data_IF_021068130893
#
_entry.id   IF_021068130893
#
_cell.length_a   1.000
_cell.length_b   1.000
_cell.length_c   1.000
_cell.angle_alpha   90.00
_cell.angle_beta   90.00
_cell.angle_gamma   90.00
#
_symmetry.space_group_name_H-M   'P 1'
#
loop_
_entity.id
_entity.type
_entity.pdbx_description
1 polymer ?
#
# COMPACT_ATOMS: atom_id res chain seq x y z
N UNK A 1 47.83 -3.07 -14.69
CA UNK A 1 46.50 -2.32 -14.32
C UNK A 1 45.90 -1.88 -16.11
N UNK A 2 44.91 -2.28 -16.13
CA UNK A 2 44.19 -2.66 -17.39
C UNK A 2 43.30 -1.19 -17.92
N UNK A 3 43.60 -0.83 -19.12
CA UNK A 3 42.63 0.49 -19.30
C UNK A 3 41.72 0.02 -19.33
N UNK A 4 41.08 -0.75 -19.52
CA UNK A 4 39.20 -1.00 -18.90
C UNK A 4 39.44 -0.88 -17.59
N UNK A 5 40.08 -0.94 -16.36
CA UNK A 5 40.17 -0.72 -14.78
C UNK A 5 39.75 1.03 -14.80
N UNK A 6 40.92 1.64 -15.23
CA UNK A 6 41.20 2.94 -15.27
C UNK A 6 39.90 3.54 -15.93
N UNK A 7 39.00 3.20 -17.18
CA UNK A 7 37.87 3.53 -17.52
C UNK A 7 37.20 3.59 -16.69
N UNK A 8 36.86 2.28 -16.23
CA UNK A 8 35.74 1.50 -14.93
C UNK A 8 35.60 3.08 -13.61
N UNK A 9 37.12 3.10 -12.75
CA UNK A 9 37.30 4.15 -12.23
C UNK A 9 37.02 5.54 -12.51
N UNK A 10 37.79 5.95 -13.80
CA UNK A 10 37.00 7.23 -14.39
C UNK A 10 35.92 7.91 -14.12
N UNK A 11 34.61 6.46 -14.63
CA UNK A 11 33.49 6.86 -14.88
C UNK A 11 32.75 6.62 -13.36
N UNK A 12 33.49 6.41 -11.92
CA UNK A 12 32.68 6.99 -10.80
C UNK A 12 32.78 8.17 -10.52
N UNK A 13 33.34 8.51 -10.91
CA UNK A 13 33.26 10.13 -10.99
C UNK A 13 32.38 10.97 -11.90
N UNK A 14 31.37 10.03 -12.72
CA UNK A 14 30.87 10.86 -13.96
C UNK A 14 29.09 10.43 -13.29
N UNK A 15 28.65 9.91 -12.27
CA UNK A 15 27.60 9.60 -11.85
C UNK A 15 26.89 11.15 -11.55
N UNK A 16 26.22 11.33 -12.30
CA UNK A 16 25.77 13.49 -11.81
C UNK A 16 25.42 13.07 -10.97
N UNK A 17 25.55 14.15 -9.96
CA UNK A 17 25.19 14.71 -8.42
C UNK A 17 23.41 14.11 -8.14
N UNK A 18 22.64 14.27 -8.99
CA UNK A 18 20.99 14.26 -9.23
C UNK A 18 21.32 12.14 -9.47
N UNK A 19 21.79 11.49 -9.63
CA UNK A 19 21.53 10.12 -9.83
C UNK A 19 22.36 9.52 -8.57
N UNK A 20 23.31 10.04 -7.77
CA UNK A 20 23.89 9.65 -6.54
C UNK A 20 22.58 10.23 -5.01
N UNK A 21 22.09 11.71 -5.40
CA UNK A 21 21.17 11.46 -4.75
C UNK A 21 20.11 10.45 -4.80
N UNK A 22 19.36 9.87 -5.81
CA UNK A 22 18.44 9.25 -6.20
C UNK A 22 18.83 7.62 -5.48
N UNK A 23 19.86 7.85 -5.96
CA UNK A 23 20.61 6.17 -5.06
C UNK A 23 20.42 5.75 -3.74
N UNK A 24 20.96 7.06 -3.06
CA UNK A 24 20.85 7.49 -1.81
C UNK A 24 19.14 7.08 -0.97
N UNK A 25 18.58 7.78 -1.46
CA UNK A 25 17.26 7.67 -1.44
C UNK A 25 16.67 6.33 -1.46
N UNK A 26 16.87 5.62 -2.81
CA UNK A 26 16.66 4.23 -2.96
C UNK A 26 17.17 3.53 -1.54
N UNK A 27 18.39 3.34 -1.19
CA UNK A 27 19.38 2.85 -0.29
C UNK A 27 18.61 2.79 1.25
N UNK A 28 18.57 4.14 1.62
CA UNK A 28 17.52 4.56 3.10
C UNK A 28 16.53 4.17 2.78
N UNK A 29 15.43 3.76 1.57
CA UNK A 29 14.12 3.17 1.35
C UNK A 29 14.06 2.12 1.69
N UNK A 30 14.90 1.14 1.44
CA UNK A 30 15.51 -0.50 1.45
C UNK A 30 15.74 -0.96 2.94
N UNK A 31 16.30 0.36 3.56
CA UNK A 31 16.79 0.07 5.13
C UNK A 31 15.61 0.23 5.82
N UNK A 32 14.89 1.37 5.12
CA UNK A 32 13.28 1.16 5.81
C UNK A 32 12.44 0.13 6.05
N UNK A 33 12.48 -0.23 4.81
CA UNK A 33 11.99 -1.59 4.04
C UNK A 33 12.36 -2.83 5.23
N UNK A 34 13.71 -3.35 5.17
CA UNK A 34 13.94 -3.92 6.25
C UNK A 34 14.02 -3.60 7.64
N UNK A 35 13.66 -2.91 8.39
CA UNK A 35 13.25 -2.46 9.30
C UNK A 35 11.89 -2.97 9.73
N UNK A 36 10.89 -2.24 8.77
CA UNK A 36 9.59 -2.90 8.85
C UNK A 36 9.56 -4.33 8.14
N UNK A 37 10.02 -4.64 7.78
CA UNK A 37 10.13 -6.34 7.76
C UNK A 37 10.73 -7.27 9.14
N UNK A 38 11.34 -6.26 9.45
CA UNK A 38 12.42 -7.11 11.38
C UNK A 38 11.30 -6.75 12.30
N UNK A 39 10.05 -5.79 11.96
CA UNK A 39 9.62 -5.14 13.14
C UNK A 39 8.52 -6.36 14.32
N UNK A 40 7.94 -6.32 15.21
CA UNK A 40 6.50 -7.28 15.45
C UNK A 40 5.96 -7.29 15.26
N UNK A 41 5.07 -6.40 14.00
CA UNK A 41 3.95 -6.63 13.26
C UNK A 41 4.03 -7.65 12.45
N UNK A 42 5.54 -7.23 11.33
CA UNK A 42 5.80 -7.77 10.45
C UNK A 42 6.06 -9.88 10.96
N UNK A 43 6.55 -10.27 12.03
CA UNK A 43 6.70 -11.36 12.74
C UNK A 43 4.88 -12.29 12.82
N UNK A 44 4.48 -11.03 13.68
CA UNK A 44 3.01 -11.62 14.19
C UNK A 44 2.30 -12.22 12.88
N UNK A 45 2.20 -11.30 11.60
CA UNK A 45 1.82 -11.26 10.26
C UNK A 45 2.29 -12.91 9.58
N UNK A 46 3.46 -12.87 9.43
CA UNK A 46 3.71 -14.34 9.34
C UNK A 46 3.59 -15.68 10.37
N UNK A 47 3.23 -15.33 11.02
CA UNK A 47 3.16 -16.40 11.95
C UNK A 47 1.49 -16.96 11.55
N UNK A 48 0.43 -15.42 11.82
CA UNK A 48 -0.60 -15.66 11.71
C UNK A 48 -0.95 -16.08 10.33
N UNK A 49 -0.12 -16.13 9.23
CA UNK A 49 -0.07 -16.49 7.66
C UNK A 49 0.25 -17.52 7.19
N UNK A 50 1.24 -18.50 8.15
CA UNK A 50 1.65 -19.45 8.52
C UNK A 50 0.63 -20.75 9.38
N UNK A 51 -0.29 -20.04 9.85
CA UNK A 51 -1.28 -20.75 10.54
C UNK A 51 -2.76 -20.86 9.37
N UNK A 52 -3.10 -19.55 8.64
CA UNK A 52 -3.54 -19.87 7.98
C UNK A 52 -3.51 -19.92 6.41
N UNK A 53 -2.25 -20.67 6.19
CA UNK A 53 -1.76 -21.43 4.93
C UNK A 53 -2.57 -22.96 5.17
N UNK A 54 -2.85 -23.50 6.30
CA UNK A 54 -3.50 -24.71 6.77
C UNK A 54 -5.18 -24.69 7.04
N UNK A 55 -5.51 -23.74 6.35
CA UNK A 55 -7.41 -23.62 6.79
C UNK A 55 -7.91 -23.04 5.33
N UNK A 56 -8.23 -24.11 4.20
CA UNK A 56 -8.50 -23.78 2.83
C UNK A 56 -9.87 -23.40 2.55
N UNK A 57 -10.97 -23.88 3.22
CA UNK A 57 -11.97 -22.97 3.80
C UNK A 57 -11.98 -21.43 4.03
N UNK A 58 -10.92 -20.89 5.07
CA UNK A 58 -10.44 -19.66 5.51
C UNK A 58 -10.05 -18.84 4.54
N UNK A 59 -9.22 -19.27 3.64
CA UNK A 59 -8.76 -18.56 2.75
C UNK A 59 -9.91 -18.38 1.71
N UNK A 60 -10.27 -19.42 1.10
CA UNK A 60 -11.82 -18.78 0.15
C UNK A 60 -12.59 -17.85 0.85
N UNK A 61 -13.03 -17.78 1.78
CA UNK A 61 -13.74 -16.28 2.03
C UNK A 61 -13.46 -15.50 2.35
N UNK A 62 -11.67 -15.37 2.66
CA UNK A 62 -10.73 -14.32 2.98
C UNK A 62 -10.75 -13.38 1.75
N UNK A 63 -10.60 -14.40 0.27
CA UNK A 63 -10.55 -14.11 -0.71
C UNK A 63 -12.19 -13.66 -1.34
N UNK A 64 -12.89 -14.09 -1.04
CA UNK A 64 -14.29 -13.69 -1.27
C UNK A 64 -14.74 -11.88 -0.80
N UNK A 65 -14.25 -12.21 0.30
CA UNK A 65 -14.38 -11.03 1.50
C UNK A 65 -13.46 -9.89 0.81
N UNK A 66 -12.38 -10.21 0.54
CA UNK A 66 -11.33 -8.94 -0.71
C UNK A 66 -11.62 -8.58 -1.66
N UNK A 67 -12.47 -9.60 -2.23
CA UNK A 67 -13.39 -9.16 -3.94
C UNK A 67 -14.37 -8.19 -3.37
N UNK A 68 -15.57 -8.67 -2.78
CA UNK A 68 -16.45 -7.79 -1.79
C UNK A 68 -16.07 -6.38 -1.45
N UNK A 69 -15.41 -6.33 -0.80
CA UNK A 69 -14.65 -5.30 0.02
C UNK A 69 -13.73 -4.03 -1.65
N UNK A 70 -13.35 -4.57 -2.21
CA UNK A 70 -12.66 -3.99 -3.20
C UNK A 70 -13.90 -3.19 -4.08
N UNK A 71 -15.27 -4.36 -4.27
CA UNK A 71 -16.25 -4.04 -5.33
C UNK A 71 -17.12 -2.60 -4.35
N UNK A 72 -17.18 -2.69 -2.98
CA UNK A 72 -17.91 -1.98 -2.11
C UNK A 72 -17.15 -0.66 -2.45
N UNK A 73 -15.85 -0.27 -2.05
CA UNK A 73 -14.87 0.86 -2.08
C UNK A 73 -15.27 1.94 -3.23
N UNK A 74 -15.16 0.58 -4.82
CA UNK A 74 -15.64 1.31 -5.85
C UNK A 74 -16.35 1.68 -6.28
N UNK A 75 -18.10 1.32 -5.54
CA UNK A 75 -18.86 1.41 -5.29
C UNK A 75 -19.27 2.68 -4.82
N UNK A 76 -18.40 2.92 -3.40
CA UNK A 76 -18.70 3.73 -2.47
C UNK A 76 -18.54 5.12 -3.14
N UNK A 77 -17.17 5.25 -4.18
CA UNK A 77 -16.94 6.30 -4.97
C UNK A 77 -17.82 6.78 -5.78
N UNK A 78 -18.76 6.37 -6.50
CA UNK A 78 -19.59 6.56 -7.57
C UNK A 78 -21.56 6.45 -7.37
N UNK A 79 -21.51 5.62 -6.43
CA UNK A 79 -23.04 5.82 -5.95
C UNK A 79 -23.28 6.25 -4.59
N UNK A 80 -24.36 6.86 -4.28
CA UNK A 80 -25.18 7.66 -2.96
C UNK A 80 -25.22 6.23 -1.89
N UNK A 81 -25.25 6.59 -0.79
CA UNK A 81 -24.94 5.45 0.58
C UNK A 81 -26.36 4.39 0.12
N UNK A 82 -27.28 5.19 -0.16
CA UNK A 82 -28.91 4.37 -0.16
C UNK A 82 -29.17 3.51 -1.30
N UNK A 83 -28.31 3.21 -2.50
CA UNK A 83 -28.22 2.74 -3.59
C UNK A 83 -28.34 1.05 -2.88
N UNK A 84 -29.49 0.67 -3.59
CA UNK A 84 -29.72 -1.29 -3.25
C UNK A 84 -28.87 -1.41 -3.96
N UNK A 85 -27.95 -1.49 -4.79
CA UNK A 85 -26.39 -2.14 -5.06
C UNK A 85 -25.31 -2.21 -3.87
N UNK A 86 -25.57 -1.06 -3.25
CA UNK A 86 -24.41 -0.55 -2.62
C UNK A 86 -24.75 -1.64 -1.24
N UNK A 87 -26.23 -1.30 -0.98
CA UNK A 87 -26.84 -2.12 0.32
C UNK A 87 -26.90 -3.95 0.37
N UNK A 88 -26.61 -4.20 -0.88
CA UNK A 88 -26.88 -5.47 -1.37
C UNK A 88 -25.47 -6.10 -0.97
N UNK A 89 -24.15 -5.08 -1.68
CA UNK A 89 -23.05 -5.60 -1.33
C UNK A 89 -22.50 -5.59 0.06
N UNK A 90 -22.80 -4.14 0.90
CA UNK A 90 -22.39 -4.41 2.18
C UNK A 90 -23.31 -5.49 3.15
N UNK A 91 -24.40 -5.84 2.67
CA UNK A 91 -24.82 -7.18 3.16
C UNK A 91 -24.28 -8.87 2.92
N UNK A 92 -23.72 -8.77 1.70
CA UNK A 92 -22.92 -10.17 1.53
C UNK A 92 -21.39 -9.79 2.18
N UNK A 93 -21.21 -8.85 2.05
CA UNK A 93 -19.76 -8.83 3.10
C UNK A 93 -19.59 -8.67 4.42
N UNK A 94 -21.04 -8.49 4.96
CA UNK A 94 -21.35 -8.49 6.56
C UNK A 94 -21.61 -10.21 6.66
N UNK A 95 -22.05 -10.83 5.68
CA UNK A 95 -22.50 -12.31 5.93
C UNK A 95 -21.41 -13.06 5.85
N UNK A 96 -20.08 -12.46 5.09
CA UNK A 96 -19.13 -12.93 4.55
C UNK A 96 -17.93 -12.62 6.02
N UNK A 97 -18.15 -11.77 6.57
CA UNK A 97 -17.42 -11.58 8.22
C UNK A 97 -17.99 -12.23 8.98
N UNK A 98 -19.32 -12.87 9.14
CA UNK A 98 -19.59 -13.31 9.85
C UNK A 98 -19.23 -15.03 9.83
N UNK A 99 -18.86 -15.59 8.68
CA UNK A 99 -18.43 -16.64 8.48
C UNK A 99 -17.10 -16.93 8.96
N UNK A 100 -16.06 -15.64 8.32
CA UNK A 100 -14.89 -15.69 8.66
C UNK A 100 -14.57 -15.49 10.32
N UNK A 101 -15.58 -14.91 11.17
CA UNK A 101 -15.57 -14.98 12.87
C UNK A 101 -15.87 -16.37 13.25
N UNK A 102 -16.52 -17.06 12.77
CA UNK A 102 -16.24 -18.64 12.95
C UNK A 102 -15.13 -19.06 12.93
N UNK A 103 -13.78 -18.82 12.71
CA UNK A 103 -12.80 -19.08 12.00
C UNK A 103 -11.56 -18.48 12.90
N UNK A 104 -10.87 -18.39 14.45
CA UNK A 104 -9.85 -17.50 14.91
C UNK A 104 -8.64 -17.49 14.12
N UNK A 105 -8.33 -18.26 13.52
CA UNK A 105 -6.92 -18.40 12.51
C UNK A 105 -7.32 -17.49 11.56
N UNK A 106 -8.26 -16.56 10.84
CA UNK A 106 -8.64 -16.35 10.09
C UNK A 106 -8.75 -14.75 10.44
N UNK A 107 -9.42 -14.53 11.66
CA UNK A 107 -9.52 -13.15 12.34
C UNK A 107 -8.02 -13.05 13.02
N UNK A 108 -7.98 -13.88 13.60
CA UNK A 108 -5.86 -13.69 13.72
C UNK A 108 -4.92 -13.05 12.55
N UNK A 109 -5.09 -13.48 11.81
CA UNK A 109 -4.86 -12.98 10.40
C UNK A 109 -5.50 -11.63 9.82
N UNK A 110 -6.64 -11.56 9.96
CA UNK A 110 -7.53 -10.24 9.45
C UNK A 110 -6.44 -9.09 10.04
N UNK A 111 -6.55 -8.99 11.61
CA UNK A 111 -5.85 -8.66 12.44
C UNK A 111 -4.52 -8.04 12.30
N UNK A 112 -4.10 -9.44 12.10
CA UNK A 112 -2.18 -9.18 11.92
C UNK A 112 -1.79 -8.19 10.67
N UNK A 113 -2.71 -8.52 9.82
CA UNK A 113 -3.00 -7.87 8.29
C UNK A 113 -2.82 -6.29 8.54
N UNK A 114 -4.11 -5.95 9.35
CA UNK A 114 -4.55 -4.70 9.86
C UNK A 114 -3.34 -4.14 10.45
N UNK A 115 -2.84 -4.53 11.37
CA UNK A 115 -1.65 -4.01 12.26
C UNK A 115 -0.46 -3.60 11.59
N UNK A 116 -0.01 -4.23 10.92
CA UNK A 116 0.77 -4.33 9.37
C UNK A 116 0.76 -3.33 8.95
N UNK A 117 -0.47 -3.21 8.08
CA UNK A 117 -1.21 -2.00 7.48
C UNK A 117 -0.79 -0.75 8.10
N UNK A 118 -1.30 -0.90 9.17
CA UNK A 118 -1.51 0.64 9.91
C UNK A 118 0.22 0.88 10.74
N UNK A 119 1.09 0.12 10.83
CA UNK A 119 2.24 0.53 10.65
C UNK A 119 3.07 1.04 9.34
N UNK A 120 2.69 0.38 8.52
CA UNK A 120 3.58 0.56 6.98
C UNK A 120 2.83 1.87 6.66
N UNK A 121 1.33 2.33 6.70
CA UNK A 121 0.65 3.53 6.41
C UNK A 121 1.43 4.38 7.20
N UNK A 122 1.95 4.59 8.39
CA UNK A 122 2.16 5.55 9.83
C UNK A 122 3.49 6.20 9.05
N UNK A 123 4.50 4.97 8.90
CA UNK A 123 5.73 5.65 7.96
C UNK A 123 5.61 6.40 6.73
N UNK A 124 4.70 6.05 6.34
CA UNK A 124 4.22 6.95 4.90
C UNK A 124 3.46 8.39 5.11
N UNK A 125 2.69 8.46 5.98
CA UNK A 125 1.90 9.61 6.69
C UNK A 125 3.47 10.49 7.54
N UNK A 126 4.04 9.73 8.05
CA UNK A 126 5.94 10.99 8.27
C UNK A 126 6.11 11.23 7.60
N UNK A 127 6.31 10.79 6.64
CA UNK A 127 7.37 10.63 5.68
C UNK A 127 6.85 11.75 4.41
N UNK A 128 5.54 11.97 4.20
CA UNK A 128 5.03 13.10 3.54
C UNK A 128 4.40 14.18 4.36
N UNK A 129 4.39 14.14 5.78
CA UNK A 129 4.37 15.28 6.72
C UNK A 129 5.63 15.85 6.78
N UNK A 130 6.83 15.13 6.73
CA UNK A 130 8.33 15.79 6.56
C UNK A 130 8.55 16.87 5.42
N UNK A 131 8.08 16.04 4.45
CA UNK A 131 8.22 16.66 3.27
C UNK A 131 7.78 18.00 2.86
N UNK A 132 6.00 17.92 3.62
CA UNK A 132 5.36 19.07 3.08
C UNK A 132 5.25 20.36 3.75
N UNK A 133 6.15 20.44 4.96
CA UNK A 133 6.96 20.97 5.91
C UNK A 133 7.80 22.05 5.10
N UNK A 134 8.49 21.42 4.17
CA UNK A 134 9.55 22.32 3.11
C UNK A 134 8.91 22.46 1.91
N UNK A 135 7.91 21.63 0.97
CA UNK A 135 7.41 21.97 -0.46
C UNK A 135 5.97 21.62 -0.18
N UNK A 136 4.64 22.08 -0.74
CA UNK A 136 3.81 21.69 -1.27
C UNK A 136 3.47 20.52 -1.88
N UNK A 137 3.68 19.36 -1.47
CA UNK A 137 3.28 18.09 -1.94
C UNK A 137 2.04 17.65 -1.74
N UNK A 138 1.41 17.48 -2.88
CA UNK A 138 -0.38 17.17 -2.98
C UNK A 138 -0.08 15.71 -2.16
N UNK A 139 -0.97 15.44 -1.09
CA UNK A 139 -0.93 13.79 -1.12
C UNK A 139 -2.22 12.97 -1.90
N UNK A 140 -1.73 12.46 -3.07
CA UNK A 140 -2.67 11.07 -2.88
C UNK A 140 -2.62 11.40 -4.94
N UNK A 141 -3.06 10.22 -5.54
CA UNK A 141 -2.82 10.25 -6.99
C UNK A 141 -3.92 11.43 -7.87
N UNK A 142 -3.66 12.31 -9.03
CA UNK A 142 -4.23 13.44 -9.59
C UNK A 142 -5.40 12.67 -9.94
N UNK A 143 -6.23 13.08 -9.56
CA UNK A 143 -8.09 13.13 -10.06
C UNK A 143 -7.63 14.20 -11.44
N UNK A 144 -6.67 13.06 -11.95
CA UNK A 144 -6.88 14.08 -13.57
C UNK A 144 -8.22 13.22 -13.87
N UNK A 145 -9.70 13.48 -14.07
CA UNK A 145 -10.62 13.15 -14.89
C UNK A 145 -10.15 13.77 -16.10
N UNK A 146 -9.30 13.00 -17.09
CA UNK A 146 -9.65 13.57 -18.48
C UNK A 146 -11.27 13.17 -18.99
N UNK A 147 -11.68 13.79 -18.87
CA UNK A 147 -13.33 13.95 -19.21
C UNK A 147 -13.63 15.54 -19.94
N UNK A 148 -13.00 15.32 -21.48
CA UNK A 148 -13.49 16.82 -22.67
C UNK A 148 -12.98 17.66 -21.85
N UNK A 149 -11.81 18.23 -22.97
CA UNK A 149 -11.93 19.51 -23.72
C UNK A 149 -12.45 20.59 -23.00
N UNK A 150 -11.70 21.20 -22.02
CA UNK A 150 -11.73 22.69 -21.92
C UNK A 150 -10.47 23.16 -21.05
N UNK A 151 -9.78 23.87 -21.70
CA UNK A 151 -8.38 24.64 -20.98
C UNK A 151 -8.83 24.86 -19.17
N UNK A 152 -7.44 24.57 -18.63
CA UNK A 152 -7.82 24.82 -17.01
C UNK A 152 -6.44 26.28 -17.68
N UNK A 153 -7.07 27.50 -17.38
CA UNK A 153 -6.30 28.79 -17.28
C UNK A 153 -6.30 28.74 -15.46
N UNK A 154 -5.12 28.33 -15.34
CA UNK A 154 -4.67 28.20 -14.01
C UNK A 154 -3.47 29.78 -13.45
N UNK A 155 -4.43 30.60 -12.68
CA UNK A 155 -3.83 31.58 -12.15
C UNK A 155 -4.82 32.57 -11.64
N UNK A 156 -5.15 32.57 -10.19
CA UNK A 156 -5.56 33.51 -8.86
C UNK A 156 -5.05 32.88 -7.75
#
# INVERSE_FOLDING_TARGET
MNDLELQFLQNVDKISPHAQQQQLILAKSQQIGKLLLCSEQAQVYWAARAQMEHHPRAQLLFTRLKNETNRLLSLQQTLPIDHPRLQAIVKKTTELEDELYKTPVAMQYKTAQADLNELVQGVFQLMISLISQVIPVESGPRQCSAAEGKGCSCGS
#
